data_IF_812422724699
#
_entry.id   IF_812422724699
#
_cell.length_a   1.000
_cell.length_b   1.000
_cell.length_c   1.000
_cell.angle_alpha   90.00
_cell.angle_beta   90.00
_cell.angle_gamma   90.00
#
_symmetry.space_group_name_H-M   'P 1'
#
loop_
_entity.id
_entity.type
_entity.pdbx_description
1 polymer ?
#
# COMPACT_ATOMS: atom_id res chain seq x y z
N UNK A 1 -1.50 -7.20 7.15
CA UNK A 1 -1.75 -8.40 5.94
C UNK A 1 -2.99 -8.56 5.06
N UNK A 2 -2.82 -8.64 3.95
CA UNK A 2 -4.20 -8.56 3.23
C UNK A 2 -4.46 -10.47 3.54
N UNK A 3 -5.96 -10.24 4.34
CA UNK A 3 -6.11 -11.70 3.96
C UNK A 3 -7.34 -12.40 3.03
N UNK A 4 -7.14 -11.90 2.24
CA UNK A 4 -8.40 -12.68 1.07
C UNK A 4 -7.84 -11.65 -0.67
N UNK A 5 -7.53 -12.06 -1.37
CA UNK A 5 -7.36 -11.42 -2.70
C UNK A 5 -7.94 -9.98 -3.34
N UNK A 6 -7.72 -8.75 -3.41
CA UNK A 6 -8.34 -7.59 -3.85
C UNK A 6 -7.88 -7.88 -5.28
N UNK A 7 -9.86 -7.76 -5.87
CA UNK A 7 -10.07 -7.97 -7.50
C UNK A 7 -8.74 -6.91 -7.88
N UNK A 8 -7.96 -7.08 -8.66
CA UNK A 8 -6.83 -5.94 -9.87
C UNK A 8 -6.08 -5.34 -8.84
N UNK A 9 -6.00 -6.14 -7.64
CA UNK A 9 -4.54 -5.33 -6.81
C UNK A 9 -3.82 -6.40 -5.53
N UNK A 10 -3.72 -6.48 -4.76
CA UNK A 10 -2.97 -6.96 -4.17
C UNK A 10 -3.56 -8.98 -3.32
N UNK A 11 -2.81 -10.04 -3.60
CA UNK A 11 -3.00 -11.34 -3.50
C UNK A 11 -3.71 -11.31 -1.93
N UNK A 12 -4.19 -12.37 -1.41
CA UNK A 12 -4.14 -13.11 -0.04
C UNK A 12 -2.47 -13.40 0.60
N UNK A 13 -2.22 -12.73 1.25
CA UNK A 13 -0.78 -13.12 2.12
C UNK A 13 -0.02 -11.99 1.86
N UNK A 14 -0.05 -11.57 0.83
CA UNK A 14 0.46 -9.61 0.99
C UNK A 14 0.58 -9.08 2.36
N UNK A 15 1.94 -9.16 2.50
CA UNK A 15 2.29 -7.92 3.67
C UNK A 15 2.70 -6.44 3.49
N UNK A 16 2.38 -5.81 4.13
CA UNK A 16 1.92 -4.83 4.41
C UNK A 16 2.05 -3.45 5.76
N UNK A 17 2.69 -2.48 5.16
CA UNK A 17 2.49 -1.58 7.00
C UNK A 17 2.74 -0.31 6.16
N UNK A 18 2.60 0.43 7.20
CA UNK A 18 2.33 2.43 6.75
C UNK A 18 3.29 2.80 8.06
N UNK A 19 4.04 4.35 7.89
CA UNK A 19 4.92 4.38 8.66
C UNK A 19 4.61 6.20 8.60
N UNK A 20 4.89 6.87 9.56
CA UNK A 20 4.76 8.57 9.51
C UNK A 20 5.57 9.04 8.36
N UNK A 21 6.24 9.89 7.75
CA UNK A 21 4.99 11.11 7.46
C UNK A 21 3.82 10.23 6.53
N UNK A 22 2.97 9.36 6.73
CA UNK A 22 2.57 9.26 5.58
C UNK A 22 3.57 7.67 4.54
N UNK A 23 4.23 7.24 4.59
CA UNK A 23 5.32 6.43 3.99
C UNK A 23 4.11 4.90 4.12
N UNK A 24 4.17 4.33 3.18
CA UNK A 24 3.34 2.83 2.66
C UNK A 24 4.13 1.98 1.82
N UNK A 25 3.98 0.88 2.06
CA UNK A 25 4.63 -0.08 1.08
C UNK A 25 4.01 -1.73 1.17
N UNK A 26 3.97 -2.92 0.19
CA UNK A 26 3.76 -3.81 0.17
C UNK A 26 4.44 -4.88 -0.32
N UNK A 27 4.68 -6.16 -0.12
CA UNK A 27 5.35 -7.18 -0.98
C UNK A 27 4.12 -8.12 -1.08
N UNK A 28 4.36 -8.58 -2.34
CA UNK A 28 3.02 -9.65 -3.03
C UNK A 28 4.17 -10.93 -3.28
N UNK A 29 4.13 -11.68 -2.73
CA UNK A 29 5.44 -12.93 -3.32
C UNK A 29 4.44 -13.69 -4.07
N UNK A 30 3.06 -13.96 -3.53
CA UNK A 30 2.52 -14.49 -5.33
C UNK A 30 2.67 -14.22 -6.47
N UNK A 31 2.36 -12.87 -6.57
CA UNK A 31 2.92 -12.29 -7.69
C UNK A 31 3.85 -12.08 -8.42
N UNK A 32 4.86 -11.46 -7.01
CA UNK A 32 6.12 -10.80 -7.36
C UNK A 32 6.27 -9.57 -7.62
N UNK A 33 5.22 -8.68 -7.23
CA UNK A 33 4.86 -7.36 -7.08
C UNK A 33 5.55 -6.62 -6.14
N UNK A 34 5.95 -5.73 -5.52
CA UNK A 34 6.22 -4.77 -4.45
C UNK A 34 6.16 -3.48 -4.98
N UNK A 35 5.46 -2.50 -3.70
CA UNK A 35 5.25 -1.15 -4.09
C UNK A 35 5.96 -0.36 -2.86
N UNK A 36 5.65 0.95 -3.08
CA UNK A 36 6.15 1.67 -1.71
C UNK A 36 5.82 3.41 -1.96
N UNK A 37 4.79 4.21 -1.37
CA UNK A 37 4.58 5.32 -1.85
C UNK A 37 5.23 6.08 -0.18
N UNK A 38 6.42 6.82 -0.53
CA UNK A 38 6.89 7.49 0.61
C UNK A 38 6.93 9.50 0.33
N UNK A 39 6.24 9.42 1.25
CA UNK A 39 6.40 11.30 1.44
C UNK A 39 6.69 11.88 2.21
N UNK A 40 6.75 13.10 2.03
CA UNK A 40 7.32 13.70 3.79
C UNK A 40 5.93 14.62 4.22
N UNK A 41 4.67 14.15 4.34
CA UNK A 41 3.69 15.19 4.46
C UNK A 41 2.76 14.15 5.71
N UNK A 42 2.64 15.32 6.49
CA UNK A 42 1.89 15.19 7.98
C UNK A 42 0.93 16.07 8.21
N UNK A 43 -0.50 15.97 9.28
CA UNK A 43 -0.54 14.48 9.67
C UNK A 43 -0.40 13.14 8.93
N UNK A 44 -0.05 11.86 9.53
CA UNK A 44 -0.72 10.86 8.64
C UNK A 44 -1.89 10.30 8.59
N UNK A 45 -2.50 9.29 7.54
CA UNK A 45 -3.84 9.35 7.27
C UNK A 45 -4.19 10.69 6.47
N UNK A 46 -3.49 11.18 5.76
CA UNK A 46 -4.01 12.18 4.52
C UNK A 46 -4.89 11.84 3.51
N UNK A 47 -5.76 11.87 3.70
CA UNK A 47 -6.84 11.12 2.42
C UNK A 47 -6.50 11.29 1.12
N UNK A 48 -5.78 12.31 0.57
CA UNK A 48 -5.01 12.45 -1.12
C UNK A 48 -4.01 11.48 -1.11
N UNK A 49 -3.28 11.32 -0.15
CA UNK A 49 -2.13 10.42 0.07
C UNK A 49 -2.50 8.63 0.44
N UNK A 50 -3.44 8.87 1.07
CA UNK A 50 -4.77 7.48 1.09
C UNK A 50 -5.30 7.38 -0.85
N UNK A 51 -5.63 8.21 -1.35
CA UNK A 51 -6.24 8.31 -3.10
C UNK A 51 -5.07 8.05 -3.98
N UNK A 52 -3.91 8.42 -3.11
CA UNK A 52 -2.78 8.41 -4.70
C UNK A 52 -2.59 6.29 -4.19
N UNK A 53 -2.43 6.30 -3.28
CA UNK A 53 -1.97 4.56 -2.60
C UNK A 53 -2.67 3.67 -3.35
N UNK A 54 -4.23 4.08 -3.30
CA UNK A 54 -5.11 3.51 -4.17
C UNK A 54 -5.10 3.30 -5.34
N UNK A 55 -4.55 4.49 -6.66
CA UNK A 55 -4.41 4.50 -7.46
C UNK A 55 -2.76 3.74 -7.81
N UNK A 56 -2.14 4.07 -6.86
CA UNK A 56 -0.83 2.93 -7.39
C UNK A 56 -1.24 1.09 -7.61
N UNK A 57 -2.06 0.89 -6.70
CA UNK A 57 -2.03 -0.30 -6.74
C UNK A 57 -2.79 -1.18 -8.10
N UNK A 58 -3.94 0.27 -8.87
CA UNK A 58 -4.48 -0.41 -10.16
C UNK A 58 -3.35 -0.91 -11.11
#
# INVERSE_FOLDING_TARGET
MTLKDIPGRRRAGTVNWSGLPNLHWWIDRQTGITAALFTQLMPAGDAALTGLLIELEL
#
